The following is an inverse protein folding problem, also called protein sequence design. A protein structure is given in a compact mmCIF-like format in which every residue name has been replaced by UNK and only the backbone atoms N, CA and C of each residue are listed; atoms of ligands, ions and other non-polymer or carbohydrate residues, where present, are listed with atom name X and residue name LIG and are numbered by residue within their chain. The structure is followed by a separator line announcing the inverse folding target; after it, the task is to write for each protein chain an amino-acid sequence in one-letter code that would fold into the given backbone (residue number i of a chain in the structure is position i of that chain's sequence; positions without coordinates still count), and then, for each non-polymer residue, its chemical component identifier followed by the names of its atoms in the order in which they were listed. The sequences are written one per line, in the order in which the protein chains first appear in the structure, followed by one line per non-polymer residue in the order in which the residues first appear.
data_IF_453262276306
#
_entry.id   IF_453262276306
#
_cell.length_a   1.000
_cell.length_b   1.000
_cell.length_c   1.000
_cell.angle_alpha   90.00
_cell.angle_beta   90.00
_cell.angle_gamma   90.00
#
_symmetry.space_group_name_H-M   'P 1'
#
loop_
_entity.id
_entity.type
_entity.pdbx_description
1 polymer ?
#
# COMPACT_ATOMS: atom_id res chain seq x y z
N UNK A 1 21.66 5.42 -40.08
CA UNK A 1 21.56 6.00 -39.37
C UNK A 1 20.33 6.20 -38.75
N UNK A 2 19.90 5.44 -37.62
CA UNK A 2 19.44 5.23 -36.55
C UNK A 2 17.97 6.32 -35.88
N UNK A 3 17.09 6.25 -36.05
CA UNK A 3 15.99 6.92 -36.22
C UNK A 3 14.77 6.07 -34.83
N UNK A 4 15.20 5.37 -34.00
CA UNK A 4 14.49 4.28 -33.08
C UNK A 4 14.18 5.86 -32.27
N UNK A 5 13.24 6.79 -32.68
CA UNK A 5 12.33 7.52 -31.58
C UNK A 5 10.97 7.13 -31.61
N UNK A 6 10.91 5.98 -31.27
CA UNK A 6 10.12 5.53 -30.46
C UNK A 6 9.60 6.07 -29.15
N UNK A 7 8.51 7.31 -29.64
CA UNK A 7 8.44 8.08 -28.33
C UNK A 7 7.50 7.67 -27.59
N UNK A 8 8.54 7.36 -25.86
CA UNK A 8 8.00 6.67 -24.53
C UNK A 8 7.27 6.94 -24.32
N UNK A 9 6.28 6.43 -24.36
CA UNK A 9 5.17 6.75 -23.30
C UNK A 9 5.31 5.98 -22.19
N UNK A 10 5.83 6.96 -20.98
CA UNK A 10 6.47 6.81 -19.79
C UNK A 10 4.79 6.58 -19.27
N UNK A 11 4.72 5.27 -19.39
CA UNK A 11 4.07 4.74 -18.28
C UNK A 11 4.25 5.10 -16.73
N UNK A 12 3.21 5.74 -16.29
CA UNK A 12 3.25 6.06 -15.02
C UNK A 12 3.76 4.56 -14.35
N UNK A 13 4.74 4.21 -14.08
CA UNK A 13 5.34 3.37 -13.40
C UNK A 13 3.91 3.50 -11.95
N UNK A 14 3.13 2.05 -12.34
CA UNK A 14 2.36 2.02 -11.48
C UNK A 14 2.30 1.13 -9.88
N UNK A 15 2.86 2.03 -9.06
CA UNK A 15 3.70 1.40 -8.07
C UNK A 15 2.68 0.65 -7.74
N UNK A 16 3.35 -0.54 -7.78
CA UNK A 16 2.44 -1.89 -7.20
C UNK A 16 2.60 -2.36 -5.48
N UNK A 17 1.96 -1.61 -5.08
CA UNK A 17 0.88 -1.08 -3.57
C UNK A 17 1.11 -2.88 -2.96
N UNK A 18 0.67 -3.86 -3.15
CA UNK A 18 0.64 -5.42 -3.22
C UNK A 18 1.94 -5.73 -3.03
N UNK A 19 2.59 -5.34 -3.63
CA UNK A 19 4.41 -6.17 -3.56
C UNK A 19 4.65 -5.38 -2.58
N UNK A 20 5.34 -4.11 -1.41
CA UNK A 20 5.80 -3.61 -0.47
C UNK A 20 5.77 -4.91 0.76
N UNK A 21 6.88 -4.95 1.28
CA UNK A 21 7.35 -5.43 2.50
C UNK A 21 6.23 -5.42 3.61
N UNK A 22 5.87 -6.43 4.25
CA UNK A 22 4.60 -5.97 5.12
C UNK A 22 5.13 -5.65 6.50
N UNK A 23 6.34 -5.18 6.79
CA UNK A 23 7.04 -4.06 7.52
C UNK A 23 6.49 -2.62 7.18
N UNK A 24 6.83 -2.12 5.82
CA UNK A 24 6.50 -0.78 5.41
C UNK A 24 4.95 -0.88 4.86
N UNK A 25 4.40 -1.66 4.47
CA UNK A 25 2.33 -1.90 4.68
C UNK A 25 1.95 -1.29 5.95
N UNK A 26 2.72 -2.26 7.01
CA UNK A 26 2.09 -1.57 8.15
C UNK A 26 2.58 -0.38 8.83
N UNK A 27 3.72 -0.11 8.77
CA UNK A 27 4.25 1.80 8.63
C UNK A 27 3.18 2.16 7.88
N UNK A 28 2.77 1.93 7.25
CA UNK A 28 1.50 2.93 6.38
C UNK A 28 0.46 2.77 6.97
N UNK A 29 -0.24 1.80 7.77
CA UNK A 29 -1.19 1.69 8.36
C UNK A 29 -1.11 2.35 9.72
N UNK A 30 -0.21 2.31 10.43
CA UNK A 30 -0.24 2.83 11.67
C UNK A 30 -0.05 4.68 11.22
N UNK A 31 0.29 5.25 9.86
CA UNK A 31 0.26 6.41 9.68
C UNK A 31 -1.67 7.14 9.62
N UNK A 32 -2.26 5.97 8.38
CA UNK A 32 -3.50 5.87 8.14
C UNK A 32 -4.38 6.05 9.08
N UNK A 33 -4.07 5.48 10.20
CA UNK A 33 -4.51 5.22 11.44
C UNK A 33 -6.07 4.18 11.42
N UNK A 34 -6.63 3.67 12.50
CA UNK A 34 -7.36 2.64 12.83
C UNK A 34 -8.95 2.80 11.93
N UNK A 35 -9.52 4.10 11.90
CA UNK A 35 -10.48 4.23 11.46
C UNK A 35 -10.47 4.35 9.58
N UNK A 36 -9.30 4.63 8.88
CA UNK A 36 -9.66 4.42 7.48
C UNK A 36 -9.12 2.70 6.98
N UNK A 37 -7.69 2.17 7.94
CA UNK A 37 -7.74 0.52 7.95
C UNK A 37 -9.14 -0.17 7.65
N UNK A 38 -10.04 0.53 9.28
CA UNK A 38 -11.20 -0.60 9.10
C UNK A 38 -12.47 -0.44 7.77
N UNK A 39 -12.20 1.05 7.81
CA UNK A 39 -13.15 1.47 6.46
C UNK A 39 -12.84 1.31 5.00
N UNK A 40 -11.15 0.98 4.73
CA UNK A 40 -11.17 1.70 3.59
C UNK A 40 -9.65 1.09 3.14
N UNK A 41 -8.64 0.83 4.04
CA UNK A 41 -7.23 -0.10 3.33
C UNK A 41 -7.44 -1.27 3.36
N UNK A 42 -7.81 -1.52 4.13
CA UNK A 42 -8.66 -3.30 4.35
C UNK A 42 -8.66 -4.07 2.92
N UNK A 43 -9.69 -2.82 1.82
CA UNK A 43 -10.53 -3.12 0.34
C UNK A 43 -9.37 -3.12 -0.55
N UNK A 44 -8.76 -3.11 -0.38
CA UNK A 44 -7.31 -2.43 -1.44
C UNK A 44 -6.71 -3.50 -2.06
N UNK A 45 -6.22 -4.51 -1.63
CA UNK A 45 -5.22 -5.88 -2.38
C UNK A 45 -5.50 -6.71 -0.92
N UNK A 46 -5.32 -8.18 -1.39
CA UNK A 46 -5.27 -9.20 -0.35
C UNK A 46 -4.31 -8.77 0.25
N UNK A 47 -3.07 -8.06 -0.04
CA UNK A 47 -2.06 -7.83 1.18
C UNK A 47 -2.58 -7.18 1.91
N UNK A 48 -2.97 -6.04 1.70
CA UNK A 48 -3.39 -4.83 2.58
C UNK A 48 -4.60 -5.61 3.97
N UNK A 49 -5.02 -6.30 3.28
CA UNK A 49 -6.36 -7.15 3.67
C UNK A 49 -5.66 -8.51 4.87
N UNK A 50 -4.41 -8.44 4.17
CA UNK A 50 -3.95 -9.42 5.36
C UNK A 50 -3.28 -8.78 6.47
N UNK A 51 -2.57 -7.36 6.19
CA UNK A 51 -1.79 -7.01 7.20
C UNK A 51 -2.91 -5.96 7.95
N UNK A 52 -4.37 -5.46 7.05
CA UNK A 52 -5.05 -5.04 8.38
C UNK A 52 -6.12 -6.00 9.23
N UNK A 53 -5.53 -7.07 9.57
CA UNK A 53 -5.76 -7.59 10.35
C UNK A 53 -4.93 -8.38 11.67
N UNK A 54 -3.85 -7.53 11.56
CA UNK A 54 -2.85 -7.59 12.10
C UNK A 54 -3.05 -6.81 13.55
N UNK A 55 -2.95 -7.65 15.05
CA UNK A 55 -3.27 -6.92 16.26
C UNK A 55 -2.45 -5.95 16.60
N UNK A 56 -1.46 -5.52 15.79
CA UNK A 56 -0.05 -4.68 16.28
C UNK A 56 -0.21 -3.61 15.59
N UNK A 57 -1.33 -3.28 14.37
CA UNK A 57 -2.18 -2.06 14.63
C UNK A 57 -3.36 -1.17 15.40
N UNK A 58 -3.29 -1.71 16.41
CA UNK A 58 -4.53 -1.54 16.99
C UNK A 58 -3.82 -1.53 18.79
N UNK A 59 -2.98 -2.00 18.56
CA UNK A 59 -2.34 -2.40 20.37
C UNK A 59 -1.98 -0.92 21.22
N UNK A 60 -2.33 0.27 19.83
CA UNK A 60 -1.38 1.39 20.94
C UNK A 60 -2.91 2.16 20.93
N UNK A 61 -3.98 1.83 20.90
CA UNK A 61 -5.35 2.53 20.55
C UNK A 61 -5.31 2.62 22.63
N UNK A 62 -5.44 3.47 22.75
CA UNK A 62 -5.41 4.40 24.43
C UNK A 62 -7.50 5.38 23.67
N UNK A 63 -8.02 4.17 24.64
CA UNK A 63 -9.62 4.68 24.48
C UNK A 63 -9.89 5.31 25.60
#
# INVERSE_FOLDING_TARGET
MDNDNENSISSEEVRNWAELPFDVVSHIFLKVGVIDILLRAQFVCSTWRRVSKEPLLFRSIRI
#
